data_IF_270097102435
#
_entry.id   IF_270097102435
#
_cell.length_a   1.000
_cell.length_b   1.000
_cell.length_c   1.000
_cell.angle_alpha   90.00
_cell.angle_beta   90.00
_cell.angle_gamma   90.00
#
_symmetry.space_group_name_H-M   'P 1'
#
loop_
_entity.id
_entity.type
_entity.pdbx_description
1 polymer ?
#
# COMPACT_ATOMS: atom_id res chain seq x y z
N UNK A 1 -13.78 17.57 -11.47
CA UNK A 1 -14.90 16.71 -10.94
C UNK A 1 -15.66 18.06 -10.30
N UNK A 2 -16.96 18.12 -9.86
CA UNK A 2 -17.61 19.41 -9.30
C UNK A 2 -18.14 18.41 -7.27
N UNK A 3 -17.75 19.44 -6.21
CA UNK A 3 -18.27 18.70 -4.68
C UNK A 3 -19.48 18.10 -5.40
N UNK A 4 -20.42 19.40 -5.51
CA UNK A 4 -22.09 19.01 -5.78
C UNK A 4 -22.55 17.38 -6.40
N UNK A 5 -21.79 17.04 -6.95
CA UNK A 5 -21.99 15.82 -7.89
C UNK A 5 -20.93 14.29 -7.40
N UNK A 6 -19.99 14.44 -6.57
CA UNK A 6 -19.55 13.96 -5.75
C UNK A 6 -20.37 13.20 -4.50
N UNK A 7 -20.17 12.05 -4.57
CA UNK A 7 -20.82 11.14 -3.38
C UNK A 7 -19.76 10.55 -2.27
N UNK A 8 -19.89 12.23 -1.67
CA UNK A 8 -18.79 12.35 -0.28
C UNK A 8 -19.61 12.91 0.35
N UNK A 9 -20.15 11.63 2.05
CA UNK A 9 -21.01 12.10 3.06
C UNK A 9 -20.03 12.62 3.91
N UNK A 10 -18.81 13.60 3.86
CA UNK A 10 -18.38 14.50 5.10
C UNK A 10 -19.11 15.01 6.09
N UNK A 11 -18.68 13.79 7.73
CA UNK A 11 -19.27 13.77 9.01
C UNK A 11 -18.41 15.47 9.65
N UNK A 12 -18.97 15.98 10.57
CA UNK A 12 -18.72 17.53 10.87
C UNK A 12 -17.31 17.38 12.49
N UNK A 13 -17.78 15.86 12.71
CA UNK A 13 -16.56 15.74 13.51
C UNK A 13 -16.49 14.26 13.49
N UNK A 14 -15.61 13.79 14.06
CA UNK A 14 -14.63 12.85 14.12
C UNK A 14 -15.66 11.85 14.67
N UNK A 15 -16.11 10.54 13.86
CA UNK A 15 -17.09 9.23 14.66
C UNK A 15 -16.17 8.84 16.17
N UNK A 16 -17.05 8.38 17.37
CA UNK A 16 -16.76 8.63 18.50
C UNK A 16 -16.39 6.78 18.34
N UNK A 17 -16.27 6.08 17.47
CA UNK A 17 -16.24 4.68 17.42
C UNK A 17 -14.53 4.17 16.96
N UNK A 18 -14.53 5.45 16.24
CA UNK A 18 -12.89 5.83 15.42
C UNK A 18 -11.84 6.32 16.80
N UNK A 19 -10.55 5.20 16.61
CA UNK A 19 -9.72 5.67 18.13
C UNK A 19 -8.23 6.15 17.59
N UNK A 20 -8.30 6.25 16.07
CA UNK A 20 -6.55 6.57 15.65
C UNK A 20 -6.95 7.52 14.39
N UNK A 21 -6.31 7.96 13.77
CA UNK A 21 -6.02 9.30 12.52
C UNK A 21 -7.11 8.60 11.59
N UNK A 22 -6.17 7.73 10.88
CA UNK A 22 -6.41 7.15 9.99
C UNK A 22 -8.07 6.57 9.76
N UNK A 23 -8.46 6.08 10.90
CA UNK A 23 -9.94 5.86 10.84
C UNK A 23 -11.00 6.80 11.24
N UNK A 24 -10.63 7.84 11.91
CA UNK A 24 -11.31 8.70 11.94
C UNK A 24 -11.20 9.62 10.61
N UNK A 25 -10.58 9.82 10.25
CA UNK A 25 -10.27 11.05 9.15
C UNK A 25 -10.56 9.84 7.59
N UNK A 26 -10.71 8.53 7.69
CA UNK A 26 -11.28 7.79 6.21
C UNK A 26 -13.01 7.68 6.78
N UNK A 27 -13.46 7.68 7.97
CA UNK A 27 -14.46 8.01 8.11
C UNK A 27 -15.51 9.11 8.03
N UNK A 28 -14.79 10.02 8.35
CA UNK A 28 -15.42 11.51 8.09
C UNK A 28 -15.12 12.26 6.83
N UNK A 29 -14.05 11.78 5.75
CA UNK A 29 -14.02 12.83 4.48
C UNK A 29 -14.79 11.56 3.86
N UNK A 30 -15.35 10.55 4.17
CA UNK A 30 -16.26 9.23 3.23
C UNK A 30 -16.01 8.79 2.61
N UNK A 31 -14.47 8.36 2.82
CA UNK A 31 -13.62 6.86 1.90
C UNK A 31 -14.71 5.96 2.28
N UNK A 32 -14.75 5.78 3.39
CA UNK A 32 -15.06 4.43 3.96
C UNK A 32 -16.36 4.40 4.32
N UNK A 33 -17.19 3.60 4.33
CA UNK A 33 -18.41 3.14 5.56
C UNK A 33 -18.02 1.61 5.93
N UNK A 34 -18.81 1.66 6.93
CA UNK A 34 -18.16 0.59 7.92
C UNK A 34 -19.63 -0.23 7.50
N UNK A 35 -19.10 -1.60 6.86
CA UNK A 35 -20.85 -2.80 6.43
C UNK A 35 -20.92 -3.35 7.45
N UNK A 36 -19.76 -4.33 8.34
CA UNK A 36 -20.02 -4.69 9.37
C UNK A 36 -18.47 -4.61 10.36
N UNK A 37 -18.39 -5.49 10.90
CA UNK A 37 -17.11 -5.04 12.10
C UNK A 37 -15.72 -6.13 10.84
N UNK A 38 -15.02 -5.00 11.23
CA UNK A 38 -13.74 -5.50 10.40
C UNK A 38 -13.98 -5.53 8.39
N UNK A 39 -15.42 -5.17 8.16
CA UNK A 39 -16.00 -4.82 6.90
C UNK A 39 -16.12 -4.22 6.19
N UNK A 40 -15.28 -2.82 5.47
CA UNK A 40 -15.74 -1.65 5.06
C UNK A 40 -16.31 -1.67 3.56
N UNK A 41 -17.20 -0.78 3.36
CA UNK A 41 -16.91 -0.62 1.55
C UNK A 41 -16.58 0.89 1.16
N UNK A 42 -15.20 0.75 0.13
CA UNK A 42 -15.32 1.77 -0.12
C UNK A 42 -15.77 2.49 -0.95
N UNK A 43 -15.85 3.96 -0.87
CA UNK A 43 -16.52 5.05 -1.34
C UNK A 43 -15.91 5.88 -2.54
N UNK A 44 -16.30 6.69 -3.39
CA UNK A 44 -15.23 7.07 -4.21
C UNK A 44 -14.28 7.45 -3.98
N UNK A 45 -14.22 8.59 -3.32
CA UNK A 45 -12.66 9.03 -2.58
C UNK A 45 -11.87 8.03 -2.13
N UNK A 46 -12.13 7.06 -1.04
CA UNK A 46 -11.12 6.56 -0.84
C UNK A 46 -10.90 4.95 -1.95
N UNK A 47 -11.68 4.84 -3.09
CA UNK A 47 -10.99 3.83 -4.20
C UNK A 47 -10.65 4.47 -4.92
N UNK A 48 -10.55 5.80 -4.82
CA UNK A 48 -9.66 6.46 -5.55
C UNK A 48 -8.30 6.39 -6.09
N UNK A 49 -8.04 6.68 -4.30
CA UNK A 49 -6.52 6.58 -3.84
C UNK A 49 -5.96 5.23 -3.72
N UNK A 50 -6.94 4.13 -3.32
CA UNK A 50 -6.73 3.03 -2.98
C UNK A 50 -6.22 2.50 -4.70
N UNK A 51 -6.93 2.79 -5.76
CA UNK A 51 -6.55 2.36 -7.05
C UNK A 51 -5.39 3.20 -7.32
N UNK A 52 -5.18 4.20 -7.00
CA UNK A 52 -3.72 5.11 -7.58
C UNK A 52 -2.68 4.20 -6.49
N UNK A 53 -2.95 3.65 -5.41
CA UNK A 53 -1.76 2.77 -4.84
C UNK A 53 -1.86 1.50 -5.44
N UNK A 54 -2.42 0.69 -5.74
CA UNK A 54 -2.95 -0.31 -6.56
C UNK A 54 -1.55 -0.38 -7.73
N UNK A 55 -1.60 0.75 -8.70
CA UNK A 55 -1.29 1.27 -9.51
C UNK A 55 0.12 1.13 -9.21
N UNK A 56 0.73 1.63 -8.73
CA UNK A 56 2.27 1.98 -7.97
C UNK A 56 3.15 0.33 -7.63
N UNK A 57 2.23 -0.35 -6.83
CA UNK A 57 2.13 -1.38 -6.62
C UNK A 57 2.63 -2.55 -7.57
N UNK A 58 1.36 -2.50 -8.68
CA UNK A 58 1.80 -2.86 -9.95
C UNK A 58 2.49 -2.68 -11.02
N UNK A 59 3.18 -1.13 -11.20
CA UNK A 59 3.99 -1.00 -11.47
C UNK A 59 5.87 -1.32 -11.41
N UNK A 60 6.05 -1.45 -9.82
CA UNK A 60 6.96 -2.05 -9.26
C UNK A 60 6.82 -2.78 -8.82
N UNK A 61 6.05 -4.16 -9.23
CA UNK A 61 5.91 -5.91 -9.61
C UNK A 61 6.73 -5.81 -11.09
N UNK A 62 6.09 -5.28 -12.16
CA UNK A 62 6.53 -5.27 -13.47
C UNK A 62 7.80 -5.09 -14.04
N UNK A 63 8.29 -4.06 -12.96
CA UNK A 63 9.43 -3.69 -13.18
C UNK A 63 10.37 -4.95 -12.31
N UNK A 64 10.08 -5.50 -12.37
CA UNK A 64 11.40 -7.01 -11.67
C UNK A 64 11.26 -7.78 -12.40
N UNK A 65 10.13 -7.84 -13.52
CA UNK A 65 9.77 -9.24 -14.04
C UNK A 65 8.72 -9.46 -13.81
N UNK A 66 7.79 -8.99 -12.91
CA UNK A 66 6.88 -10.34 -12.20
C UNK A 66 5.64 -9.79 -13.43
N UNK A 67 4.90 -11.43 -13.22
CA UNK A 67 3.55 -11.40 -14.18
C UNK A 67 2.70 -10.80 -13.54
N UNK A 68 1.20 -10.59 -14.17
CA UNK A 68 -0.06 -10.27 -13.02
C UNK A 68 -0.80 -11.60 -13.93
N UNK A 69 -1.32 -12.19 -12.52
CA UNK A 69 -2.78 -13.28 -12.89
C UNK A 69 -3.50 -12.79 -11.93
N UNK A 70 -4.96 -13.48 -12.26
CA UNK A 70 -6.00 -13.16 -11.29
C UNK A 70 -6.44 -14.42 -10.98
N UNK A 71 -5.66 -14.78 -9.98
CA UNK A 71 -6.76 -16.09 -9.07
C UNK A 71 -8.20 -16.14 -8.70
N UNK A 72 -8.99 -17.26 -8.33
CA UNK A 72 -10.30 -17.02 -7.56
C UNK A 72 -9.92 -17.01 -5.85
N UNK A 73 -11.33 -16.19 -5.46
CA UNK A 73 -10.82 -15.68 -4.37
C UNK A 73 -11.86 -17.06 -3.38
N UNK A 74 -12.58 -17.72 -3.72
CA UNK A 74 -13.03 -19.23 -3.63
C UNK A 74 -12.28 -20.01 -4.25
N UNK A 75 -11.57 -20.89 -2.80
CA UNK A 75 -10.72 -22.25 -3.08
C UNK A 75 -11.12 -23.60 -2.60
N UNK A 76 -10.85 -24.45 -3.47
CA UNK A 76 -11.16 -25.91 -2.71
C UNK A 76 -10.15 -26.14 -1.99
N UNK A 77 -11.26 -26.56 -0.79
CA UNK A 77 -10.46 -27.36 0.31
C UNK A 77 -9.18 -28.10 0.48
N UNK A 78 -9.50 -29.10 -0.97
CA UNK A 78 -8.30 -30.52 -1.50
C UNK A 78 -6.98 -29.82 -1.22
N UNK A 79 -6.93 -28.57 -1.93
CA UNK A 79 -5.34 -28.00 -2.17
C UNK A 79 -4.71 -28.16 -0.92
N UNK A 80 -5.43 -27.41 0.49
CA UNK A 80 -5.12 -26.72 1.19
C UNK A 80 -5.02 -27.97 2.25
N UNK A 81 -5.71 -29.59 2.01
CA UNK A 81 -5.51 -30.71 2.41
C UNK A 81 -4.47 -31.25 2.29
N UNK A 82 -3.76 -30.95 0.84
CA UNK A 82 -2.95 -31.16 0.22
C UNK A 82 -1.04 -31.07 0.91
N UNK A 83 -1.75 -29.39 0.98
CA UNK A 83 -0.38 -28.71 1.82
C UNK A 83 0.08 -28.71 3.03
N UNK A 84 -1.15 -29.95 3.67
CA UNK A 84 -1.23 -29.91 5.62
C UNK A 84 -1.62 -28.42 6.07
N UNK A 85 -1.84 -27.82 5.42
CA UNK A 85 -2.10 -26.11 6.19
C UNK A 85 -3.81 -26.23 6.35
N UNK A 86 -4.87 -26.82 5.97
CA UNK A 86 -6.15 -26.82 5.90
C UNK A 86 -6.66 -26.46 7.73
N UNK A 87 -6.25 -27.90 8.17
CA UNK A 87 -6.23 -27.61 9.67
C UNK A 87 -5.29 -26.98 10.49
N UNK A 88 -3.84 -26.47 9.98
CA UNK A 88 -3.08 -25.88 10.58
C UNK A 88 -3.33 -24.53 10.83
N UNK A 89 -4.11 -23.76 9.62
CA UNK A 89 -4.02 -22.32 9.52
C UNK A 89 -5.19 -21.45 10.29
N UNK A 90 -6.12 -22.98 11.37
CA UNK A 90 -7.07 -22.36 12.34
C UNK A 90 -8.17 -21.48 12.07
N UNK A 91 -8.86 -20.67 13.11
CA UNK A 91 -10.08 -20.51 12.88
C UNK A 91 -10.23 -19.08 12.08
N UNK A 92 -9.23 -18.54 11.79
CA UNK A 92 -9.19 -17.39 10.67
C UNK A 92 -9.57 -18.10 9.59
N UNK A 93 -9.74 -19.04 9.27
CA UNK A 93 -10.19 -19.23 7.79
C UNK A 93 -11.43 -19.91 7.52
N UNK A 94 -12.32 -18.51 6.90
CA UNK A 94 -13.43 -18.68 6.65
C UNK A 94 -14.08 -20.15 5.47
N UNK A 95 -14.56 -20.94 6.25
CA UNK A 95 -14.62 -22.32 5.68
C UNK A 95 -16.20 -22.26 5.22
N UNK A 96 -16.20 -22.90 3.91
CA UNK A 96 -17.97 -22.79 3.10
C UNK A 96 -17.58 -23.94 2.64
N UNK A 97 -19.56 -24.46 2.62
CA UNK A 97 -20.09 -25.44 2.02
C UNK A 97 -21.33 -25.07 0.77
N UNK A 98 -20.77 -25.62 -0.73
CA UNK A 98 -21.35 -25.22 -1.86
C UNK A 98 -22.79 -26.21 -1.84
N UNK A 99 -23.66 -25.63 -2.93
CA UNK A 99 -24.96 -26.41 -2.63
C UNK A 99 -24.69 -28.14 -2.87
N UNK A 100 -23.60 -28.33 -3.24
CA UNK A 100 -23.15 -29.85 -3.58
C UNK A 100 -22.33 -30.61 -2.53
N UNK A 101 -22.34 -29.93 -1.30
CA UNK A 101 -21.76 -30.24 0.23
C UNK A 101 -20.04 -29.81 -0.28
N UNK A 102 -19.73 -29.44 -0.96
CA UNK A 102 -18.24 -29.36 -0.80
C UNK A 102 -17.85 -28.20 -0.52
N UNK A 103 -16.47 -28.92 0.09
CA UNK A 103 -15.91 -27.91 1.51
C UNK A 103 -14.97 -26.80 0.57
N UNK A 104 -15.49 -25.79 0.47
CA UNK A 104 -14.24 -25.09 -0.15
C UNK A 104 -14.10 -23.74 0.92
N UNK A 105 -13.11 -22.80 0.88
CA UNK A 105 -12.39 -21.79 2.03
C UNK A 105 -12.75 -20.45 0.98
N UNK A 106 -13.06 -19.22 1.60
CA UNK A 106 -12.62 -17.64 1.31
C UNK A 106 -10.99 -17.85 1.32
N UNK A 107 -10.28 -17.44 0.26
CA UNK A 107 -8.66 -17.70 0.58
C UNK A 107 -8.53 -16.37 1.35
N UNK A 108 -7.44 -17.05 2.37
CA UNK A 108 -6.50 -15.97 3.35
C UNK A 108 -5.16 -15.90 2.32
N UNK A 109 -4.80 -16.27 1.79
CA UNK A 109 -3.68 -16.26 1.17
C UNK A 109 -3.76 -17.19 -0.04
N UNK A 110 -2.55 -17.69 -1.14
CA UNK A 110 -3.12 -18.26 -2.26
C UNK A 110 -1.09 -18.83 -2.34
N UNK A 111 -0.67 -19.55 -1.51
CA UNK A 111 0.44 -20.42 -1.84
C UNK A 111 -0.35 -21.87 -2.83
N UNK A 112 -1.15 -21.84 -2.31
CA UNK A 112 -1.85 -23.56 -2.56
C UNK A 112 -2.27 -22.95 -4.12
N UNK A 113 -3.11 -22.55 -4.11
CA UNK A 113 -4.09 -22.26 -5.53
C UNK A 113 -2.84 -21.57 -6.82
N UNK A 114 -1.41 -20.48 -5.98
CA UNK A 114 -0.82 -20.59 -6.95
C UNK A 114 0.76 -21.75 -7.78
N UNK A 115 0.25 -22.82 -6.59
CA UNK A 115 1.01 -23.62 -7.05
C UNK A 115 0.42 -24.89 -7.56
N UNK A 116 -0.67 -25.31 -7.08
CA UNK A 116 -1.68 -26.04 -8.16
C UNK A 116 -1.20 -25.00 -9.68
N UNK A 117 -1.65 -23.97 -9.81
CA UNK A 117 -1.35 -23.69 -11.24
C UNK A 117 -0.26 -23.72 -12.00
N UNK A 118 0.53 -23.35 -11.33
CA UNK A 118 2.43 -23.79 -11.64
C UNK A 118 2.54 -25.49 -12.21
N UNK A 119 2.32 -26.32 -11.28
CA UNK A 119 2.30 -27.53 -11.10
C UNK A 119 1.62 -28.23 -12.68
N UNK A 120 0.61 -27.75 -12.52
CA UNK A 120 -0.11 -28.04 -14.30
C UNK A 120 0.23 -27.45 -14.97
N UNK A 121 1.03 -26.03 -15.48
CA UNK A 121 1.70 -25.54 -16.22
C UNK A 121 2.84 -25.66 -16.46
N UNK A 122 3.83 -25.84 -15.76
CA UNK A 122 5.40 -25.77 -15.90
C UNK A 122 6.00 -27.16 -15.38
N UNK A 123 6.34 -27.55 -16.57
CA UNK A 123 7.14 -28.98 -16.12
C UNK A 123 8.96 -29.15 -16.45
N UNK A 124 9.35 -28.15 -17.23
CA UNK A 124 10.90 -27.71 -17.53
C UNK A 124 11.73 -26.38 -16.48
N UNK A 125 12.71 -26.98 -16.35
CA UNK A 125 13.09 -26.18 -15.53
C UNK A 125 13.58 -24.40 -16.22
N UNK A 126 13.93 -24.94 -17.79
CA UNK A 126 13.85 -23.60 -18.87
C UNK A 126 12.93 -22.70 -18.72
N UNK A 127 11.67 -22.99 -18.20
CA UNK A 127 10.87 -22.43 -17.79
C UNK A 127 10.94 -21.06 -16.54
N UNK A 128 12.23 -20.99 -15.95
CA UNK A 128 12.09 -21.05 -14.66
C UNK A 128 13.41 -19.53 -14.49
N UNK A 129 13.33 -18.54 -14.04
CA UNK A 129 12.08 -18.15 -12.99
C UNK A 129 10.56 -17.96 -13.39
N UNK A 130 10.04 -18.13 -12.34
CA UNK A 130 8.62 -17.54 -12.82
C UNK A 130 8.27 -16.73 -11.45
N UNK A 131 7.78 -15.73 -11.85
CA UNK A 131 7.43 -14.37 -11.14
C UNK A 131 6.02 -14.23 -11.19
N UNK A 132 5.15 -14.75 -10.22
CA UNK A 132 3.73 -14.48 -9.93
C UNK A 132 3.23 -13.38 -9.40
N UNK A 133 1.65 -12.46 -9.68
CA UNK A 133 1.45 -11.87 -8.65
C UNK A 133 0.06 -11.31 -8.81
N UNK A 134 -0.81 -11.45 -7.91
CA UNK A 134 -1.91 -10.90 -8.41
C UNK A 134 -2.60 -9.78 -7.11
N UNK A 135 -3.60 -8.97 -7.88
CA UNK A 135 -4.33 -7.68 -6.50
C UNK A 135 -5.77 -8.04 -6.06
N UNK A 136 -6.27 -8.68 -5.39
CA UNK A 136 -7.17 -9.31 -4.99
C UNK A 136 -7.69 -9.01 -3.50
N UNK A 137 -8.99 -9.06 -2.93
CA UNK A 137 -9.76 -9.43 -1.91
C UNK A 137 -9.17 -10.05 -1.20
N UNK A 138 -9.03 -10.05 0.00
CA UNK A 138 -8.90 -11.48 1.15
C UNK A 138 -9.78 -11.38 2.23
N UNK A 139 -10.00 -12.53 3.14
CA UNK A 139 -10.69 -13.02 4.22
C UNK A 139 -9.67 -13.41 5.44
N UNK A 140 -10.07 -12.58 6.49
CA UNK A 140 -9.15 -13.31 7.40
C UNK A 140 -10.13 -13.23 8.74
N UNK A 141 -10.91 -14.04 9.49
CA UNK A 141 -12.11 -13.56 10.54
C UNK A 141 -11.40 -13.70 11.46
N UNK A 142 -10.43 -12.37 11.76
CA UNK A 142 -9.92 -11.65 12.37
C UNK A 142 -11.19 -11.43 13.43
N UNK A 143 -10.80 -11.80 15.18
CA UNK A 143 -11.54 -12.00 16.28
C UNK A 143 -11.67 -10.52 16.83
N UNK A 144 -10.98 -9.85 16.84
CA UNK A 144 -10.84 -8.53 17.26
C UNK A 144 -10.01 -7.35 16.17
N UNK A 145 -11.49 -7.49 14.83
CA UNK A 145 -11.09 -6.32 14.02
C UNK A 145 -11.01 -5.16 14.62
N UNK A 146 -10.06 -3.67 14.55
CA UNK A 146 -9.93 -2.37 14.99
C UNK A 146 -9.14 -1.55 14.00
N UNK A 147 -8.79 -0.65 14.68
CA UNK A 147 -8.19 0.57 13.56
C UNK A 147 -8.62 0.84 12.34
N UNK A 148 -10.14 0.11 12.28
CA UNK A 148 -10.69 0.49 10.12
C UNK A 148 -9.76 -0.36 9.43
N UNK A 149 -9.47 0.39 8.62
CA UNK A 149 -8.39 -0.67 7.14
C UNK A 149 -6.94 -1.30 7.95
N UNK A 150 -6.69 -0.82 9.09
CA UNK A 150 -5.68 -1.29 9.94
C UNK A 150 -5.35 -2.78 9.94
N UNK A 151 -6.34 -3.20 10.69
CA UNK A 151 -7.07 -5.07 10.86
C UNK A 151 -8.65 -5.04 10.87
N UNK A 152 -8.38 -5.37 9.48
CA UNK A 152 -10.15 -5.80 9.08
C UNK A 152 -10.10 -7.31 8.61
N UNK A 153 -11.33 -7.66 8.51
CA UNK A 153 -11.09 -9.03 8.50
C UNK A 153 -10.76 -9.19 6.96
N UNK A 154 -11.75 -8.30 5.68
CA UNK A 154 -11.79 -8.16 4.33
C UNK A 154 -10.64 -7.22 4.04
N UNK A 155 -9.97 -7.42 2.98
CA UNK A 155 -8.93 -6.39 3.02
C UNK A 155 -8.31 -6.56 1.25
N UNK A 156 -7.97 -5.67 1.18
CA UNK A 156 -7.23 -5.88 -0.58
C UNK A 156 -5.74 -5.74 -0.48
N UNK A 157 -5.16 -7.04 -1.08
CA UNK A 157 -3.91 -7.28 -1.25
C UNK A 157 -2.89 -7.60 -2.16
N UNK A 158 -2.21 -7.53 -2.46
CA UNK A 158 -1.23 -7.66 -3.81
C UNK A 158 -0.11 -8.77 -2.69
N UNK A 159 -0.26 -10.34 -3.46
CA UNK A 159 0.60 -11.30 -3.02
C UNK A 159 0.94 -11.73 -4.12
N UNK A 160 2.67 -12.30 -4.20
CA UNK A 160 3.04 -12.67 -4.96
C UNK A 160 4.09 -13.85 -5.05
N UNK A 161 4.31 -14.32 -5.66
CA UNK A 161 4.98 -15.78 -5.52
C UNK A 161 6.41 -15.98 -6.58
N UNK A 162 7.30 -16.76 -6.32
CA UNK A 162 8.11 -16.76 -7.14
C UNK A 162 8.23 -18.65 -6.91
N UNK A 163 8.34 -18.99 -8.31
CA UNK A 163 8.89 -20.02 -8.55
C UNK A 163 10.57 -20.56 -9.38
N UNK A 164 11.27 -21.00 -8.33
CA UNK A 164 12.77 -20.55 -8.74
C UNK A 164 13.55 -22.32 -8.61
N UNK A 165 14.40 -22.55 -9.34
CA UNK A 165 15.35 -23.95 -9.65
C UNK A 165 15.97 -24.27 -8.42
N UNK A 166 16.43 -23.16 -7.96
CA UNK A 166 17.43 -23.83 -6.31
C UNK A 166 17.41 -22.60 -5.43
N UNK A 167 18.16 -22.63 -4.60
CA UNK A 167 17.84 -21.95 -3.56
C UNK A 167 18.95 -20.19 -3.67
N UNK A 168 19.87 -20.37 -4.67
CA UNK A 168 20.41 -19.18 -5.07
C UNK A 168 19.57 -18.31 -6.31
N UNK A 169 18.96 -18.88 -6.68
CA UNK A 169 18.20 -18.09 -7.92
C UNK A 169 16.95 -17.82 -6.90
N UNK A 170 16.27 -18.37 -6.07
CA UNK A 170 15.06 -18.10 -4.76
C UNK A 170 15.62 -16.72 -4.37
N UNK A 171 17.04 -16.51 -4.09
CA UNK A 171 17.33 -15.51 -3.01
C UNK A 171 17.18 -14.33 -3.86
N UNK A 172 17.78 -14.86 -5.36
CA UNK A 172 17.56 -13.57 -6.30
C UNK A 172 16.39 -12.99 -6.19
N UNK A 173 15.59 -13.90 -6.84
CA UNK A 173 14.17 -13.31 -7.14
C UNK A 173 13.57 -12.68 -5.33
N UNK A 174 13.67 -13.11 -4.43
CA UNK A 174 13.53 -12.62 -2.86
C UNK A 174 14.14 -11.03 -2.81
N UNK A 175 15.25 -10.85 -3.29
CA UNK A 175 16.05 -10.15 -3.45
C UNK A 175 15.11 -8.58 -4.56
N UNK A 176 14.96 -9.11 -5.70
CA UNK A 176 14.21 -8.56 -6.24
C UNK A 176 13.09 -7.87 -5.88
N UNK A 177 12.36 -8.66 -4.79
CA UNK A 177 11.10 -7.75 -4.15
C UNK A 177 11.36 -7.32 -3.29
N UNK A 178 12.59 -7.60 -2.24
CA UNK A 178 12.48 -6.36 -1.56
C UNK A 178 13.31 -5.07 -2.03
N UNK A 179 13.78 -5.31 -3.42
CA UNK A 179 14.10 -4.00 -3.88
C UNK A 179 12.84 -3.39 -4.22
N UNK A 180 11.66 -3.71 -4.80
CA UNK A 180 10.69 -3.90 -5.33
C UNK A 180 10.01 -3.14 -4.26
N UNK A 181 10.05 -3.38 -3.31
CA UNK A 181 9.32 -3.07 -1.80
C UNK A 181 9.53 -1.83 -1.24
N UNK A 182 11.26 -1.47 -1.25
CA UNK A 182 11.75 -0.21 -1.27
C UNK A 182 11.24 0.62 -1.72
N UNK A 183 11.48 0.93 -3.35
CA UNK A 183 10.76 1.49 -4.11
C UNK A 183 9.24 1.79 -4.16
N UNK A 184 8.38 0.90 -3.91
CA UNK A 184 7.14 1.10 -3.56
C UNK A 184 6.80 2.15 -2.60
N UNK A 185 7.25 1.94 -1.28
CA UNK A 185 7.22 2.53 -0.41
C UNK A 185 7.29 4.21 -0.53
N UNK A 186 9.05 4.38 -1.36
CA UNK A 186 9.50 5.25 -1.46
C UNK A 186 8.64 5.57 -2.79
N UNK A 187 7.85 5.47 -3.67
CA UNK A 187 6.81 6.41 -4.22
C UNK A 187 5.98 6.66 -3.91
N UNK A 188 5.42 5.99 -2.46
CA UNK A 188 4.27 6.45 -1.55
C UNK A 188 4.88 7.74 -0.45
N UNK A 189 5.90 8.03 -0.53
CA UNK A 189 6.75 9.17 0.13
C UNK A 189 6.36 8.52 1.81
N UNK A 190 6.68 6.93 1.92
CA UNK A 190 6.72 6.78 3.08
C UNK A 190 8.16 5.78 3.08
N UNK A 191 9.05 6.19 4.46
CA UNK A 191 10.09 5.50 4.71
C UNK A 191 9.57 4.15 5.03
N UNK A 192 9.68 2.86 4.92
CA UNK A 192 9.79 1.86 5.20
C UNK A 192 10.90 1.01 5.34
N UNK A 193 10.68 0.36 6.87
CA UNK A 193 12.21 -0.38 7.28
C UNK A 193 11.92 -1.69 7.16
N UNK A 194 12.94 -2.62 6.56
CA UNK A 194 12.71 -4.06 6.27
C UNK A 194 13.46 -4.59 7.53
N UNK A 195 12.62 -5.50 8.51
CA UNK A 195 12.84 -6.03 9.70
C UNK A 195 12.59 -6.99 9.81
N UNK A 196 14.03 -7.37 10.02
CA UNK A 196 14.43 -9.32 10.57
C UNK A 196 13.12 -9.65 11.14
N UNK A 197 12.18 -10.97 10.97
CA UNK A 197 10.63 -10.95 11.26
C UNK A 197 10.65 -12.68 11.55
N UNK A 198 9.56 -13.08 11.98
CA UNK A 198 9.48 -14.43 12.24
C UNK A 198 8.54 -15.02 11.29
N UNK A 199 8.70 -16.20 10.98
CA UNK A 199 8.20 -16.52 9.47
C UNK A 199 6.58 -17.46 9.88
N UNK A 200 6.41 -17.72 11.17
CA UNK A 200 5.41 -17.86 11.54
C UNK A 200 4.73 -18.93 10.56
N UNK A 201 3.19 -19.48 10.58
CA UNK A 201 2.87 -20.67 10.07
C UNK A 201 3.09 -20.60 7.88
N UNK A 202 3.44 -19.32 7.43
CA UNK A 202 4.21 -19.48 6.77
C UNK A 202 5.17 -20.36 6.57
N UNK A 203 6.02 -20.65 7.43
CA UNK A 203 7.44 -21.25 7.75
C UNK A 203 8.32 -20.70 6.54
N UNK A 204 9.72 -21.02 6.77
CA UNK A 204 10.86 -20.83 5.83
C UNK A 204 12.44 -20.37 7.14
N UNK A 205 13.06 -20.18 6.30
CA UNK A 205 14.69 -19.48 7.43
C UNK A 205 14.66 -18.02 6.79
N UNK A 206 13.89 -17.36 6.03
CA UNK A 206 14.36 -16.05 5.62
C UNK A 206 13.23 -14.93 5.68
N UNK A 207 12.49 -14.24 6.25
CA UNK A 207 11.88 -13.41 6.55
C UNK A 207 12.13 -11.59 7.00
N UNK A 208 11.00 -10.74 5.96
CA UNK A 208 11.13 -9.29 6.03
C UNK A 208 10.04 -8.70 7.08
N UNK A 209 9.64 -8.17 7.54
CA UNK A 209 8.57 -7.11 7.51
C UNK A 209 8.86 -5.85 6.97
N UNK A 210 8.71 -5.36 6.48
CA UNK A 210 8.54 -3.90 5.82
C UNK A 210 7.60 -3.29 6.70
N UNK A 211 7.81 -1.90 7.61
CA UNK A 211 7.33 -1.19 8.87
C UNK A 211 7.45 0.26 8.59
N UNK A 212 6.61 0.79 8.92
CA UNK A 212 6.31 2.29 8.85
C UNK A 212 6.45 2.74 10.29
N UNK A 213 6.80 3.82 10.21
CA UNK A 213 7.16 4.47 12.20
C UNK A 213 5.77 5.27 12.06
N UNK A 214 5.09 5.16 13.09
CA UNK A 214 3.45 5.35 14.15
C UNK A 214 3.29 5.54 15.06
N UNK A 215 3.20 5.96 15.63
CA UNK A 215 2.72 6.26 17.03
C UNK A 215 1.49 4.81 17.37
N UNK A 216 0.65 5.36 16.82
CA UNK A 216 -0.56 4.16 16.20
C UNK A 216 -0.26 2.55 15.46
N UNK A 217 1.18 2.61 15.70
CA UNK A 217 1.37 1.45 15.04
C UNK A 217 0.56 0.47 16.18
N UNK A 218 0.64 -0.98 15.78
CA UNK A 218 0.55 -2.19 17.03
C UNK A 218 1.83 -2.82 17.20
N UNK A 219 3.17 -2.91 16.15
CA UNK A 219 3.90 -3.77 16.26
C UNK A 219 5.34 -2.79 17.09
N UNK A 220 5.05 -3.07 18.56
CA UNK A 220 6.89 -2.43 18.76
C UNK A 220 7.61 -2.89 18.07
N UNK A 221 8.95 -2.29 17.68
CA UNK A 221 9.87 -2.50 16.98
C UNK A 221 11.00 -1.55 17.88
N UNK A 222 12.27 -2.44 16.98
CA UNK A 222 14.01 -2.17 17.97
C UNK A 222 14.55 -1.73 16.73
N UNK A 223 15.22 -0.46 16.48
CA UNK A 223 16.22 -1.09 15.27
C UNK A 223 17.53 0.55 15.35
N UNK A 224 18.44 0.26 15.07
CA UNK A 224 19.23 1.35 14.91
C UNK A 224 19.30 2.73 14.22
N UNK A 225 19.09 3.58 14.61
CA UNK A 225 18.81 5.10 13.65
C UNK A 225 19.30 5.21 12.32
N UNK A 226 20.76 4.20 12.16
CA UNK A 226 21.56 4.88 11.20
C UNK A 226 21.08 3.77 9.85
N UNK A 227 20.00 2.87 10.33
CA UNK A 227 19.08 2.15 8.98
C UNK A 227 18.09 3.20 8.03
N UNK A 228 17.95 4.04 8.24
CA UNK A 228 17.47 5.23 7.79
C UNK A 228 18.26 6.11 6.67
N UNK A 229 19.71 6.14 6.99
CA UNK A 229 20.23 6.56 6.07
C UNK A 229 21.02 5.49 5.38
N UNK A 230 20.02 4.46 5.00
CA UNK A 230 20.59 3.45 3.63
C UNK A 230 19.68 3.92 2.30
N UNK A 231 20.52 4.26 1.34
CA UNK A 231 19.76 4.74 0.30
C UNK A 231 19.69 3.49 -0.68
N UNK A 232 18.43 3.05 -1.09
CA UNK A 232 18.29 2.32 -2.31
C UNK A 232 18.02 2.69 -3.72
N UNK A 233 18.15 3.90 -4.29
CA UNK A 233 18.12 4.68 -5.74
C UNK A 233 19.47 3.98 -5.94
N UNK A 234 19.37 4.12 -6.90
CA UNK A 234 20.49 3.33 -8.28
C UNK A 234 20.67 1.57 -8.21
N UNK A 235 20.26 1.24 -7.31
CA UNK A 235 20.30 -0.32 -7.16
C UNK A 235 19.71 -0.74 -8.50
N UNK A 236 20.65 -1.33 -8.66
CA UNK A 236 20.42 -2.31 -10.41
C UNK A 236 19.79 -3.67 -10.25
N UNK A 237 19.22 -4.42 -10.83
CA UNK A 237 18.36 -5.54 -11.29
C UNK A 237 19.44 -7.02 -11.22
N UNK A 238 20.62 -6.51 -10.81
CA UNK A 238 21.76 -7.85 -10.71
C UNK A 238 21.87 -8.51 -9.74
N UNK A 239 22.25 -9.54 -9.30
CA UNK A 239 22.13 -10.29 -8.30
C UNK A 239 23.08 -9.76 -7.08
N UNK A 240 24.71 -8.92 -7.37
CA UNK A 240 25.35 -8.87 -6.61
C UNK A 240 25.24 -7.40 -5.80
N UNK A 241 23.90 -6.43 -6.60
CA UNK A 241 23.84 -5.29 -6.13
C UNK A 241 22.61 -5.72 -5.57
N UNK A 242 21.67 -6.76 -5.59
CA UNK A 242 20.37 -6.52 -4.75
C UNK A 242 21.16 -7.16 -3.50
N UNK A 243 21.61 -8.70 -3.31
CA UNK A 243 22.03 -8.97 -2.35
C UNK A 243 22.94 -8.04 -1.45
N UNK A 244 24.03 -7.03 -2.01
CA UNK A 244 24.95 -5.70 -1.81
C UNK A 244 24.12 -5.09 -0.89
N UNK A 245 22.47 -4.71 -1.28
CA UNK A 245 21.41 -4.32 -0.73
C UNK A 245 21.14 -4.05 0.41
N UNK A 246 20.42 -5.65 0.31
CA UNK A 246 19.83 -6.29 1.46
C UNK A 246 21.00 -6.39 2.48
N UNK A 247 22.51 -6.86 2.30
CA UNK A 247 23.26 -6.81 3.34
C UNK A 247 23.49 -5.36 3.83
N UNK A 248 22.89 -4.25 3.46
CA UNK A 248 23.41 -3.07 4.10
C UNK A 248 22.43 -2.78 4.85
N UNK A 249 21.35 -3.40 4.96
CA UNK A 249 19.93 -3.12 5.77
C UNK A 249 20.06 -4.04 6.95
N UNK A 250 20.48 -5.16 6.55
CA UNK A 250 20.65 -6.49 7.37
C UNK A 250 22.18 -6.26 8.54
N UNK A 251 23.09 -4.95 8.30
CA UNK A 251 23.82 -5.14 8.87
C UNK A 251 23.54 -3.97 10.44
N UNK A 252 22.51 -3.46 10.12
CA UNK A 252 21.84 -2.46 11.22
C UNK A 252 20.88 -3.17 12.15
N UNK A 253 21.34 -3.47 13.55
CA UNK A 253 19.79 -4.33 14.47
C UNK A 253 18.72 -3.76 14.13
N UNK A 254 17.40 -4.50 13.66
CA UNK A 254 16.35 -4.09 13.29
C UNK A 254 15.26 -5.00 13.46
N UNK A 255 14.29 -5.35 14.63
CA UNK A 255 13.57 -6.49 14.73
C UNK A 255 12.32 -5.84 15.28
N UNK A 256 11.27 -6.81 14.96
CA UNK A 256 9.72 -7.06 16.10
C UNK A 256 10.04 -7.26 17.27
N UNK A 257 9.28 -7.20 17.71
CA UNK A 257 8.96 -7.44 19.50
C UNK A 257 9.11 -9.08 19.66
N UNK A 258 8.87 -9.45 18.81
CA UNK A 258 9.11 -11.07 18.89
C UNK A 258 9.94 -11.82 18.57
N UNK A 259 11.26 -10.78 18.12
CA UNK A 259 12.69 -11.16 17.52
C UNK A 259 13.52 -10.17 18.67
N UNK A 260 12.94 -9.95 19.36
CA UNK A 260 13.81 -8.77 20.41
C UNK A 260 14.88 -9.48 21.63
N UNK A 261 15.91 -9.42 21.41
CA UNK A 261 16.79 -9.62 22.21
C UNK A 261 17.53 -8.33 22.76
N UNK A 262 17.40 -8.30 23.97
CA UNK A 262 17.74 -7.08 24.76
C UNK A 262 19.21 -7.13 24.79
N UNK A 263 20.21 -8.17 25.01
CA UNK A 263 21.69 -8.34 24.99
C UNK A 263 22.12 -7.70 23.90
N UNK A 264 21.36 -8.32 23.09
CA UNK A 264 21.66 -8.15 21.72
C UNK A 264 21.90 -6.98 20.78
N UNK A 265 20.84 -6.41 21.12
CA UNK A 265 20.53 -4.59 21.13
C UNK A 265 21.23 -3.76 21.47
N UNK A 266 21.72 -4.48 22.95
CA UNK A 266 22.36 -3.30 23.40
C UNK A 266 24.00 -3.65 23.37
N UNK A 267 24.19 -4.37 22.59
CA UNK A 267 25.57 -5.31 22.23
C UNK A 267 25.54 -4.29 20.93
N UNK A 268 25.09 -4.80 19.75
CA UNK A 268 24.84 -3.92 18.91
C UNK A 268 24.91 -2.59 17.90
N UNK A 269 24.27 -2.11 19.18
CA UNK A 269 23.71 -0.47 19.37
C UNK A 269 23.77 0.32 20.23
N UNK A 270 24.64 0.94 19.74
CA UNK A 270 25.24 2.52 20.67
C UNK A 270 23.80 3.09 21.55
N UNK A 271 24.01 3.37 22.99
CA UNK A 271 22.65 4.17 23.51
C UNK A 271 21.95 5.48 22.65
N UNK A 272 22.90 6.45 21.66
CA UNK A 272 22.09 7.12 21.06
C UNK A 272 21.43 6.54 19.49
N UNK A 273 21.70 5.52 19.53
CA UNK A 273 21.49 5.03 18.30
C UNK A 273 20.38 4.67 18.35
N UNK A 274 20.19 3.81 19.81
CA UNK A 274 18.85 2.93 19.76
C UNK A 274 17.13 3.54 19.81
N UNK A 275 16.59 3.03 18.56
CA UNK A 275 15.12 3.68 18.56
C UNK A 275 14.15 2.49 18.75
N UNK A 276 13.20 2.91 19.71
CA UNK A 276 12.39 1.81 20.47
C UNK A 276 11.25 2.62 20.21
N UNK A 277 10.33 2.21 19.28
CA UNK A 277 9.17 2.80 18.81
C UNK A 277 7.80 1.57 18.22
N UNK A 278 7.06 2.42 17.85
CA UNK A 278 5.91 1.76 17.44
C UNK A 278 5.71 1.59 15.70
N UNK A 279 4.94 0.72 14.97
CA UNK A 279 5.43 0.56 13.37
C UNK A 279 4.20 0.24 12.86
N UNK A 280 3.88 0.56 11.85
CA UNK A 280 2.69 -0.61 11.38
C UNK A 280 3.22 -1.67 10.08
N UNK A 281 3.16 -2.34 10.00
CA UNK A 281 3.85 -3.53 8.62
C UNK A 281 3.18 -3.38 7.94
N UNK A 282 3.51 -2.85 6.56
CA UNK A 282 2.86 -2.54 5.11
C UNK A 282 3.09 -3.43 4.41
N UNK A 283 4.24 -4.36 4.07
CA UNK A 283 4.50 -5.36 3.57
C UNK A 283 5.52 -6.96 4.59
N UNK A 284 5.11 -7.66 3.85
CA UNK A 284 6.02 -8.49 4.60
C UNK A 284 6.39 -9.69 3.00
N UNK A 285 8.05 -10.62 3.74
CA UNK A 285 8.55 -11.15 2.24
C UNK A 285 9.17 -12.69 2.61
N UNK A 286 9.04 -13.51 2.18
CA UNK A 286 9.23 -14.84 2.86
C UNK A 286 9.61 -15.47 1.66
N UNK A 287 11.09 -16.43 2.18
CA UNK A 287 11.40 -17.09 1.56
C UNK A 287 11.42 -18.88 2.35
N UNK A 288 10.69 -19.80 1.67
CA UNK A 288 10.30 -21.11 2.42
C UNK A 288 10.65 -22.29 1.89
N UNK A 289 11.39 -22.27 0.88
CA UNK A 289 12.24 -23.74 0.23
C UNK A 289 10.67 -24.10 -1.00
N UNK A 290 10.86 -25.50 -0.64
CA UNK A 290 10.20 -26.79 -1.01
C UNK A 290 8.72 -26.68 0.02
N UNK A 291 8.72 -26.58 0.87
CA UNK A 291 7.82 -26.27 1.26
C UNK A 291 5.75 -26.40 1.19
N UNK A 292 5.81 -25.67 0.16
CA UNK A 292 4.90 -26.25 -0.46
C UNK A 292 4.73 -27.17 -1.70
N UNK A 293 5.80 -26.69 -2.82
CA UNK A 293 6.25 -27.25 -3.95
C UNK A 293 6.19 -28.84 -3.88
N UNK A 294 6.91 -29.20 -2.79
CA UNK A 294 7.27 -31.02 -2.22
C UNK A 294 5.77 -31.28 -2.14
N UNK A 295 5.19 -31.09 -0.98
CA UNK A 295 3.43 -31.57 -0.47
C UNK A 295 2.93 -32.37 -1.86
N UNK A 296 2.72 -30.49 -2.62
CA UNK A 296 1.73 -30.59 -3.63
C UNK A 296 2.44 -30.88 -5.18
N UNK A 297 3.39 -31.54 -5.05
CA UNK A 297 4.38 -32.59 -6.47
C UNK A 297 4.26 -31.54 -7.63
N UNK A 298 4.67 -30.39 -6.70
CA UNK A 298 5.41 -28.53 -7.81
C UNK A 298 7.01 -29.24 -8.24
N UNK A 299 7.26 -29.71 -8.90
CA UNK A 299 8.25 -30.24 -9.60
C UNK A 299 8.61 -29.87 -11.03
N UNK A 300 9.90 -29.73 -11.57
CA UNK A 300 10.26 -29.82 -12.83
C UNK A 300 11.27 -30.28 -13.02
N UNK A 301 11.66 -31.03 -14.61
CA UNK A 301 12.45 -31.82 -15.43
C UNK A 301 13.50 -31.05 -15.04
N UNK A 302 14.57 -31.63 -14.72
CA UNK A 302 16.31 -30.96 -14.66
C UNK A 302 17.04 -31.95 -15.92
N UNK A 303 18.14 -31.18 -16.27
CA UNK A 303 19.42 -32.29 -17.31
C UNK A 303 19.32 -33.17 -16.99
N UNK A 304 19.63 -34.16 -17.28
CA UNK A 304 19.89 -35.58 -17.75
C UNK A 304 18.72 -36.38 -16.89
N UNK A 305 17.36 -36.14 -17.13
CA UNK A 305 16.05 -36.76 -16.30
C UNK A 305 16.02 -36.79 -15.28
N UNK A 306 16.58 -35.77 -14.48
CA UNK A 306 16.38 -35.68 -13.21
C UNK A 306 15.06 -34.55 -12.69
N UNK A 307 14.77 -34.57 -11.66
CA UNK A 307 13.59 -33.79 -11.22
C UNK A 307 13.75 -33.25 -9.58
N UNK A 308 13.27 -32.16 -9.66
CA UNK A 308 13.53 -31.69 -8.49
C UNK A 308 12.18 -30.78 -8.02
N UNK A 309 11.91 -30.30 -6.77
CA UNK A 309 11.13 -29.83 -6.48
C UNK A 309 11.38 -27.74 -6.55
N UNK A 310 10.79 -27.31 -7.10
CA UNK A 310 10.85 -25.67 -6.91
C UNK A 310 11.13 -25.05 -5.72
N UNK A 311 11.75 -24.38 -5.42
CA UNK A 311 11.67 -23.15 -4.48
C UNK A 311 11.07 -22.17 -4.75
N UNK A 312 10.73 -21.44 -3.45
CA UNK A 312 9.20 -20.39 -3.83
C UNK A 312 9.38 -19.44 -2.42
N UNK A 313 8.98 -18.21 -2.39
CA UNK A 313 8.74 -16.86 -2.00
C UNK A 313 7.24 -16.99 -1.94
N UNK A 314 7.14 -15.81 -1.46
CA UNK A 314 5.55 -15.23 -1.09
C UNK A 314 5.99 -13.93 -0.29
N UNK A 315 5.24 -12.40 -0.89
CA UNK A 315 5.79 -11.45 -1.27
C UNK A 315 4.01 -10.86 -1.26
N UNK A 316 3.51 -10.25 0.39
CA UNK A 316 2.41 -9.79 0.23
C UNK A 316 2.39 -7.68 0.38
N UNK A 317 1.92 -7.50 0.17
CA UNK A 317 1.63 -5.69 0.20
C UNK A 317 0.13 -5.44 0.92
N UNK A 318 0.09 -5.09 1.74
CA UNK A 318 -1.48 -4.55 1.75
C UNK A 318 -1.97 -3.21 1.46
N UNK A 319 -2.72 -3.03 0.25
CA UNK A 319 -2.68 -2.21 -0.55
C UNK A 319 -4.12 -1.22 0.10
N UNK A 320 -5.44 -1.86 0.79
CA UNK A 320 -5.92 -1.12 1.45
C UNK A 320 -4.92 -0.56 2.72
N UNK A 321 -4.14 -1.45 3.36
CA UNK A 321 -3.78 -0.84 4.61
C UNK A 321 -2.55 0.44 4.50
N UNK A 322 -1.97 0.34 2.96
CA UNK A 322 -1.53 1.66 2.78
C UNK A 322 -2.35 3.03 2.77
N UNK A 323 -3.48 2.63 2.20
CA UNK A 323 -4.25 4.03 2.66
C UNK A 323 -4.45 4.29 3.95
N UNK A 324 -4.80 3.75 4.83
CA UNK A 324 -4.64 4.21 6.38
C UNK A 324 -2.88 4.48 7.22
N UNK A 325 -1.55 3.70 6.21
CA UNK A 325 -1.06 4.16 6.94
C UNK A 325 -0.04 5.98 6.44
N UNK A 326 -0.61 5.93 4.75
CA UNK A 326 -0.14 7.01 4.25
C UNK A 326 -1.01 8.68 5.35
N UNK A 327 -2.34 8.35 5.36
CA UNK A 327 -2.81 8.94 6.70
C UNK A 327 -2.61 9.32 8.08
N UNK A 328 -1.83 8.22 8.43
CA UNK A 328 -1.50 7.81 9.81
C UNK A 328 0.10 8.94 9.79
N UNK A 329 0.83 8.77 8.37
CA UNK A 329 2.31 9.29 8.48
C UNK A 329 2.12 11.12 7.99
N UNK A 330 0.71 11.38 7.34
CA UNK A 330 0.89 12.83 6.97
C UNK A 330 0.03 13.77 7.09
N UNK A 331 -1.14 12.72 8.16
CA UNK A 331 -1.76 13.97 8.68
C UNK A 331 -1.68 14.56 9.64
N UNK A 332 -2.31 15.84 9.80
CA UNK A 332 -1.50 16.47 11.05
C UNK A 332 -3.38 16.32 11.70
N UNK A 333 -3.36 16.45 13.00
CA UNK A 333 -4.57 16.36 13.52
C UNK A 333 -4.96 17.39 14.43
N UNK A 334 -3.94 18.35 14.56
CA UNK A 334 -4.07 19.68 14.77
C UNK A 334 -4.39 20.94 14.32
N UNK A 335 -4.23 20.79 13.11
CA UNK A 335 -4.53 21.79 12.04
C UNK A 335 -5.70 21.18 10.94
N UNK A 336 -5.99 19.37 11.41
CA UNK A 336 -7.28 19.16 10.71
C UNK A 336 -6.52 19.15 9.17
N UNK A 337 -5.35 19.08 8.62
CA UNK A 337 -5.02 18.83 7.51
C UNK A 337 -4.34 17.68 7.15
N UNK A 338 -4.68 17.05 6.14
CA UNK A 338 -4.29 16.13 5.31
C UNK A 338 -3.40 16.26 4.34
N UNK A 339 -1.87 15.86 4.03
CA UNK A 339 -1.22 15.82 2.98
C UNK A 339 -0.84 14.49 2.14
N UNK A 340 -1.72 14.25 1.17
CA UNK A 340 -1.37 13.53 0.23
C UNK A 340 -0.34 13.72 -0.43
N UNK A 341 0.43 12.32 -0.80
CA UNK A 341 1.24 12.34 -1.90
C UNK A 341 0.83 12.93 -3.06
N UNK A 342 0.96 13.52 -3.90
CA UNK A 342 0.54 13.52 -5.44
C UNK A 342 0.34 12.63 -6.30
N UNK A 343 1.68 11.60 -6.13
CA UNK A 343 1.38 10.10 -6.75
C UNK A 343 0.13 9.16 -6.40
N UNK A 344 -0.72 9.45 -5.00
CA UNK A 344 -2.15 9.23 -4.42
C UNK A 344 -2.92 9.71 -4.54
N UNK A 345 -2.53 10.94 -4.44
CA UNK A 345 -3.94 12.34 -3.98
C UNK A 345 -5.52 12.04 -5.03
N UNK A 346 -6.30 11.60 -4.27
CA UNK A 346 -6.94 11.60 -4.96
C UNK A 346 -7.97 12.79 -6.25
N UNK A 347 -7.08 13.96 -5.72
CA UNK A 347 -7.35 15.07 -6.84
C UNK A 347 -6.13 15.76 -7.05
N UNK A 348 -5.19 15.90 -8.02
CA UNK A 348 -4.12 16.79 -8.46
C UNK A 348 -4.28 18.06 -7.57
N UNK A 349 -5.47 18.89 -7.84
CA UNK A 349 -5.72 20.23 -7.02
C UNK A 349 -6.82 20.66 -6.93
N UNK A 350 -7.42 21.23 -6.17
CA UNK A 350 -8.47 21.85 -5.88
C UNK A 350 -8.46 23.13 -6.19
N UNK A 351 -10.02 23.71 -7.06
CA UNK A 351 -10.32 25.03 -6.79
C UNK A 351 -11.43 25.59 -6.55
N UNK A 352 -10.97 26.68 -5.90
CA UNK A 352 -12.24 26.98 -4.24
C UNK A 352 -12.40 28.34 -4.59
N UNK A 353 -13.38 28.55 -5.87
CA UNK A 353 -14.00 29.67 -5.81
C UNK A 353 -15.39 30.02 -4.84
N UNK A 354 -15.13 31.48 -4.79
CA UNK A 354 -15.64 32.25 -3.36
C UNK A 354 -16.81 32.38 -4.35
N UNK A 355 -17.94 31.52 -3.92
CA UNK A 355 -19.29 31.99 -4.07
C UNK A 355 -19.82 33.33 -3.82
N UNK A 356 -20.36 33.99 -4.70
CA UNK A 356 -21.19 35.52 -4.55
C UNK A 356 -22.51 34.98 -4.97
N UNK A 357 -23.88 35.76 -4.47
CA UNK A 357 -25.26 35.70 -4.31
C UNK A 357 -25.17 36.32 -5.52
N UNK A 358 -25.77 35.96 -6.71
CA UNK A 358 -26.10 36.69 -8.08
C UNK A 358 -24.85 36.74 -8.97
N UNK A 359 -23.24 36.63 -8.18
CA UNK A 359 -22.56 36.86 -8.90
C UNK A 359 -21.66 35.27 -9.43
N UNK A 360 -21.74 35.10 -10.81
CA UNK A 360 -21.31 33.55 -11.17
C UNK A 360 -19.27 33.81 -11.68
N UNK A 361 -19.21 35.15 -12.07
CA UNK A 361 -17.97 35.35 -12.24
C UNK A 361 -16.68 34.60 -11.55
N UNK A 362 -16.78 34.09 -10.73
CA UNK A 362 -15.82 33.74 -9.58
C UNK A 362 -15.75 31.62 -10.37
N UNK A 363 -17.06 31.53 -10.57
CA UNK A 363 -17.12 29.82 -11.10
C UNK A 363 -17.37 29.91 -12.59
N UNK A 364 -17.31 30.56 -13.21
CA UNK A 364 -16.99 30.72 -14.88
C UNK A 364 -15.54 30.90 -14.85
N UNK A 365 -15.34 31.50 -13.80
CA UNK A 365 -13.18 31.29 -14.25
C UNK A 365 -12.75 30.10 -13.38
N UNK A 366 -13.02 29.40 -12.26
CA UNK A 366 -13.00 28.15 -12.29
C UNK A 366 -13.36 26.95 -13.35
N UNK A 367 -14.61 26.98 -14.00
CA UNK A 367 -14.55 26.07 -14.82
C UNK A 367 -13.75 25.99 -16.31
N UNK A 368 -12.89 27.84 -16.64
CA UNK A 368 -12.39 27.76 -17.53
C UNK A 368 -10.97 27.45 -17.09
N UNK A 369 -10.32 27.61 -15.53
CA UNK A 369 -9.25 26.68 -15.44
C UNK A 369 -9.01 25.46 -15.30
N UNK A 370 -10.37 25.28 -15.06
CA UNK A 370 -10.78 22.97 -15.22
C UNK A 370 -10.43 22.80 -16.27
N UNK A 371 -10.72 23.88 -17.40
CA UNK A 371 -10.74 22.90 -19.10
C UNK A 371 -9.63 22.90 -19.61
N UNK A 372 -8.37 23.92 -18.79
CA UNK A 372 -7.07 24.35 -19.15
C UNK A 372 -6.31 23.35 -18.45
N UNK A 373 -6.51 22.94 -17.23
CA UNK A 373 -5.94 21.91 -16.22
C UNK A 373 -6.11 20.28 -16.94
N UNK A 374 -7.47 19.93 -17.37
CA UNK A 374 -7.45 19.07 -18.01
C UNK A 374 -6.66 18.65 -19.56
N UNK A 375 -6.38 19.33 -20.15
CA UNK A 375 -5.66 19.74 -21.48
C UNK A 375 -3.91 18.91 -21.26
N UNK A 376 -3.62 19.16 -19.84
CA UNK A 376 -2.08 18.54 -19.53
C UNK A 376 -2.38 17.01 -18.73
N UNK A 377 -3.93 16.23 -18.29
CA UNK A 377 -4.12 15.35 -17.59
C UNK A 377 -3.76 15.73 -15.79
N UNK A 378 -4.28 16.96 -15.60
CA UNK A 378 -3.93 17.40 -14.22
C UNK A 378 -5.34 17.45 -13.89
N UNK A 379 -5.82 16.36 -12.97
CA UNK A 379 -7.28 16.17 -12.60
C UNK A 379 -7.85 17.16 -11.30
N UNK A 380 -8.21 18.65 -11.45
CA UNK A 380 -9.13 19.23 -10.67
C UNK A 380 -9.94 19.03 -9.94
N UNK A 381 -10.85 19.03 -8.57
CA UNK A 381 -11.91 19.22 -7.39
C UNK A 381 -11.90 20.31 -7.46
N UNK A 382 -13.43 20.67 -7.82
CA UNK A 382 -13.80 22.56 -8.07
C UNK A 382 -15.19 22.53 -6.81
N UNK A 383 -14.96 23.42 -5.65
CA UNK A 383 -16.08 23.34 -4.88
C UNK A 383 -17.10 24.38 -5.44
N UNK A 384 -17.87 23.78 -5.86
CA UNK A 384 -18.88 24.88 -6.40
C UNK A 384 -19.77 24.83 -5.43
N UNK A 385 -19.83 24.52 -4.21
CA UNK A 385 -21.02 24.40 -2.87
C UNK A 385 -21.60 25.83 -2.75
N UNK A 386 -22.08 26.17 -1.95
CA UNK A 386 -23.02 27.31 -1.49
C UNK A 386 -22.24 28.03 -0.39
N UNK A 387 -21.07 26.96 0.58
CA UNK A 387 -20.76 26.95 1.96
C UNK A 387 -19.80 28.20 1.94
N UNK A 388 -19.19 29.01 2.90
CA UNK A 388 -18.81 29.59 3.04
C UNK A 388 -17.31 29.51 2.71
N UNK A 389 -16.62 30.49 2.57
CA UNK A 389 -15.32 30.31 2.28
C UNK A 389 -14.52 28.85 3.05
N UNK A 390 -14.83 29.80 4.67
CA UNK A 390 -14.01 29.13 5.37
C UNK A 390 -14.00 27.49 5.50
N UNK A 391 -15.32 27.40 5.38
CA UNK A 391 -15.86 25.88 5.63
C UNK A 391 -15.19 25.46 3.89
N UNK A 392 -15.28 25.66 2.70
CA UNK A 392 -14.16 24.99 1.44
C UNK A 392 -13.16 24.97 1.82
N UNK A 393 -12.33 25.78 2.61
CA UNK A 393 -11.19 25.84 2.80
C UNK A 393 -11.04 24.25 3.75
N UNK A 394 -11.04 24.20 4.92
CA UNK A 394 -11.08 23.45 6.18
C UNK A 394 -11.40 21.82 5.12
N UNK A 395 -12.79 22.18 4.51
CA UNK A 395 -12.99 20.57 3.47
C UNK A 395 -11.98 20.11 2.54
N UNK A 396 -11.15 21.29 2.04
CA UNK A 396 -10.49 20.64 1.11
C UNK A 396 -9.15 20.65 1.62
N UNK A 397 -8.59 20.98 2.83
CA UNK A 397 -7.80 20.81 3.85
C UNK A 397 -7.93 18.99 4.20
N UNK A 398 -9.24 18.98 4.56
CA UNK A 398 -9.45 17.31 5.05
C UNK A 398 -9.49 16.19 4.48
N UNK A 399 -9.71 16.42 2.93
CA UNK A 399 -9.86 15.57 1.89
C UNK A 399 -8.34 15.73 1.48
N UNK A 400 -7.27 16.86 1.88
CA UNK A 400 -6.27 16.77 1.02
C UNK A 400 -5.64 16.79 0.17
N UNK A 401 -6.11 17.50 -0.69
CA UNK A 401 -5.86 17.89 -1.83
C UNK A 401 -4.69 18.25 -2.24
N UNK A 402 -3.65 17.89 -3.06
CA UNK A 402 -1.89 18.56 -2.16
C UNK A 402 -2.02 19.88 -2.83
N UNK A 403 -2.55 20.46 -4.02
CA UNK A 403 -2.50 22.03 -4.46
C UNK A 403 -3.67 22.47 -4.57
N UNK A 404 -3.92 24.20 -4.14
CA UNK A 404 -5.14 24.67 -4.08
C UNK A 404 -5.01 26.02 -4.60
N UNK A 405 -5.64 26.50 -5.86
CA UNK A 405 -6.73 27.65 -6.39
C UNK A 405 -7.65 28.00 -5.53
N UNK A 406 -7.10 29.36 -5.38
CA UNK A 406 -8.62 30.10 -4.63
C UNK A 406 -8.75 31.19 -5.67
N UNK A 407 -10.03 31.66 -5.95
CA UNK A 407 -10.52 32.59 -6.57
C UNK A 407 -11.04 33.32 -5.77
N UNK A 408 -10.72 34.83 -5.77
CA UNK A 408 -11.49 35.93 -4.96
C UNK A 408 -12.26 36.65 -6.29
N UNK A 409 -12.77 37.70 -5.45
CA UNK A 409 -13.89 38.52 -6.06
C UNK A 409 -12.37 39.61 -7.29
N UNK A 410 -11.35 39.86 -6.88
CA UNK A 410 -10.16 40.95 -7.60
C UNK A 410 -9.22 40.05 -7.77
N UNK A 411 -9.46 38.80 -8.40
CA UNK A 411 -8.77 38.15 -9.15
C UNK A 411 -7.82 38.48 -10.69
N UNK A 412 -7.39 39.09 -11.06
CA UNK A 412 -6.60 39.17 -12.19
C UNK A 412 -6.39 38.53 -13.09
N UNK A 413 -6.70 38.53 -14.84
CA UNK A 413 -7.11 37.58 -15.74
C UNK A 413 -5.45 36.23 -15.36
N UNK A 414 -4.43 36.47 -15.71
CA UNK A 414 -3.84 36.38 -15.90
C UNK A 414 -2.89 35.13 -14.18
N UNK A 415 -3.37 35.76 -12.92
CA UNK A 415 -3.16 35.30 -11.89
C UNK A 415 -3.81 34.52 -11.07
N UNK A 416 -3.70 33.41 -10.70
CA UNK A 416 -4.48 32.93 -10.03
C UNK A 416 -4.00 33.06 -8.07
N UNK A 417 -4.50 32.65 -6.98
CA UNK A 417 -3.75 32.61 -5.75
C UNK A 417 -4.19 31.18 -5.81
N UNK A 418 -2.55 31.06 -5.35
CA UNK A 418 -2.15 29.37 -5.55
C UNK A 418 -1.30 29.40 -4.25
N UNK A 419 -1.76 28.00 -3.55
CA UNK A 419 -0.79 27.12 -2.57
C UNK A 419 -0.61 25.44 -2.54
N UNK A 420 0.59 25.13 -1.91
CA UNK A 420 0.24 23.90 -1.23
C UNK A 420 -0.22 23.75 0.09
N UNK A 421 -1.48 22.73 0.34
CA UNK A 421 -2.31 22.50 1.41
C UNK A 421 -1.25 22.76 2.70
N UNK A 422 -1.72 23.44 3.26
CA UNK A 422 -1.43 23.79 4.68
C UNK A 422 0.12 24.79 4.80
N UNK A 423 0.33 25.46 3.19
CA UNK A 423 1.22 26.32 3.15
C UNK A 423 0.18 27.39 2.52
N UNK A 424 1.22 28.76 3.14
CA UNK A 424 0.83 30.23 2.66
C UNK A 424 0.65 30.60 1.13
N UNK A 425 -0.32 31.09 0.58
CA UNK A 425 -0.58 31.32 -0.68
C UNK A 425 0.05 32.53 -1.32
N UNK A 426 0.52 32.72 -2.58
CA UNK A 426 1.03 33.10 -3.57
C UNK A 426 0.23 33.40 -4.87
N UNK A 427 0.02 34.72 -5.23
CA UNK A 427 -0.19 34.63 -6.76
C UNK A 427 1.04 34.70 -7.65
N UNK A 428 0.47 33.55 -8.84
CA UNK A 428 1.35 32.81 -9.91
C UNK A 428 0.22 32.77 -11.04
N UNK A 429 0.83 32.45 -12.79
CA UNK A 429 0.15 32.14 -13.55
C UNK A 429 -0.26 30.71 -13.46
N UNK A 430 -0.94 30.54 -14.14
CA UNK A 430 -1.95 29.03 -14.62
C UNK A 430 -0.61 28.30 -15.08
N UNK A 431 0.11 28.74 -16.21
CA UNK A 431 1.17 27.93 -16.71
C UNK A 431 2.28 27.26 -15.54
N UNK A 432 2.51 28.28 -14.60
CA UNK A 432 3.28 27.92 -13.91
C UNK A 432 3.29 26.89 -12.51
N UNK A 433 1.68 26.72 -12.67
CA UNK A 433 0.94 25.87 -11.46
C UNK A 433 1.28 24.35 -12.42
N UNK A 434 0.78 24.56 -14.02
CA UNK A 434 0.89 23.51 -14.84
C UNK A 434 2.01 22.82 -14.71
N UNK A 435 3.01 23.61 -14.48
CA UNK A 435 4.25 23.37 -14.36
C UNK A 435 4.79 22.68 -13.55
N UNK A 436 4.42 23.48 -12.28
CA UNK A 436 4.65 22.57 -10.92
C UNK A 436 4.44 21.18 -10.87
N UNK A 437 2.94 20.80 -11.33
CA UNK A 437 2.24 19.59 -10.61
C UNK A 437 2.90 18.52 -12.12
N UNK A 438 2.76 19.19 -13.23
CA UNK A 438 3.91 17.96 -14.22
C UNK A 438 5.39 17.77 -13.30
N UNK A 439 6.05 18.26 -13.05
CA UNK A 439 7.27 18.30 -12.91
C UNK A 439 7.53 17.12 -11.50
N UNK A 440 6.00 17.63 -10.48
CA UNK A 440 5.83 16.63 -9.40
C UNK A 440 5.31 15.53 -9.62
N UNK A 441 4.80 15.04 -10.88
CA UNK A 441 4.07 13.46 -11.23
C UNK A 441 5.06 13.17 -12.23
N UNK A 442 6.39 14.03 -12.77
CA UNK A 442 7.23 13.13 -13.35
C UNK A 442 8.60 12.90 -12.72
N UNK A 443 8.27 12.81 -11.23
CA UNK A 443 9.05 12.63 -9.88
C UNK A 443 9.19 11.34 -9.73
N UNK A 444 7.57 11.10 -9.14
CA UNK A 444 7.22 10.03 -8.86
C UNK A 444 6.79 8.75 -9.70
#
# INVERSE_FOLDING_TARGET
MYISKLFIPILKNNPSEAKIKSHQLMLRVGMIKQSSAGIYSWLPLGLKVMKKIEQIVREEQNKIGAQEILMPTIQSSEIWKESGRYDDYGEEMLRIKDRQNREMLYGPTNEELVTDIFRSSVKSYKSLPQLLYHIQWKFRDEIRPRFGVMRCREFFMKDAYSFDVNDEEALFSYNKFFLSYLKTFNRLDLTAIPMAADTGPIGGNLSHEFIILAETGESKIYTDKRIFEVDSKGTKLEKKALEDLRNKYEKFYSVTDEKFNKEEFESKVIEENRLITKGIEVGHIFYFGDKYSKPMNGSVDLPEGKKDFVKMGSYGVGVSRLVGAIIEAKYNEKEEIMKWPISVAPYDISIIPMIIKNDKSTLEKANKINLELKKYNIEPLIDDTDENFSSKIKKMNLIGVPYQIIIGKQSENDLVEFRKVGEDSQKIKLSEIINIIKKQKEKN
#
